data_IF_530227058871
#
_entry.id   IF_530227058871
#
_cell.length_a   1.000
_cell.length_b   1.000
_cell.length_c   1.000
_cell.angle_alpha   90.00
_cell.angle_beta   90.00
_cell.angle_gamma   90.00
#
_symmetry.space_group_name_H-M   'P 1'
#
loop_
_entity.id
_entity.type
_entity.pdbx_description
1 polymer ?
#
# COMPACT_ATOMS: atom_id res chain seq x y z
N UNK A 1 -43.08 -35.73 17.26
CA UNK A 1 -41.86 -35.46 17.51
C UNK A 1 -41.42 -34.82 16.57
N UNK A 2 -40.54 -33.58 16.17
CA UNK A 2 -39.92 -32.72 14.86
C UNK A 2 -38.85 -33.74 14.30
N UNK A 3 -38.73 -33.48 13.02
CA UNK A 3 -37.43 -33.43 12.58
C UNK A 3 -37.08 -31.92 11.72
N UNK A 4 -36.30 -31.73 12.00
CA UNK A 4 -35.48 -30.11 12.29
C UNK A 4 -35.04 -29.90 11.12
N UNK A 5 -35.83 -29.33 10.18
CA UNK A 5 -35.65 -28.81 8.63
C UNK A 5 -34.42 -27.58 9.20
N UNK A 6 -33.32 -27.99 9.08
CA UNK A 6 -31.99 -27.48 8.61
C UNK A 6 -32.09 -26.48 7.40
N UNK A 7 -32.28 -25.46 7.95
CA UNK A 7 -32.61 -24.02 6.95
C UNK A 7 -31.17 -23.15 7.33
N UNK A 8 -30.06 -23.70 6.58
CA UNK A 8 -28.79 -22.92 6.26
C UNK A 8 -29.12 -21.34 5.85
N UNK A 9 -29.02 -21.02 6.05
CA UNK A 9 -29.11 -19.58 5.84
C UNK A 9 -27.80 -19.35 4.76
N UNK A 10 -27.97 -18.37 4.01
CA UNK A 10 -27.08 -17.07 3.53
C UNK A 10 -26.11 -17.19 2.49
N UNK A 11 -26.50 -17.70 1.03
CA UNK A 11 -25.63 -17.31 -0.14
C UNK A 11 -25.28 -15.87 -0.36
N UNK A 12 -23.97 -15.94 0.50
CA UNK A 12 -23.08 -14.68 0.39
C UNK A 12 -22.71 -14.71 -0.93
N UNK A 13 -23.00 -13.61 -1.90
CA UNK A 13 -23.10 -12.99 -3.24
C UNK A 13 -21.22 -12.92 -3.52
N UNK A 14 -21.11 -13.94 -3.91
CA UNK A 14 -19.68 -14.09 -3.99
C UNK A 14 -19.30 -12.69 -5.81
N UNK A 15 -19.01 -11.69 -5.50
CA UNK A 15 -18.52 -10.97 -6.24
C UNK A 15 -18.19 -11.56 -7.29
N UNK A 16 -18.90 -11.78 -8.96
CA UNK A 16 -18.60 -12.46 -10.05
C UNK A 16 -16.93 -11.53 -10.72
N UNK A 17 -16.38 -11.21 -9.67
CA UNK A 17 -14.52 -11.03 -9.73
C UNK A 17 -13.85 -12.25 -11.26
N UNK A 18 -14.29 -11.49 -12.37
CA UNK A 18 -13.60 -11.99 -13.19
C UNK A 18 -12.21 -12.44 -12.89
N UNK A 19 -12.17 -13.90 -13.05
CA UNK A 19 -10.59 -14.10 -12.67
C UNK A 19 -9.01 -13.10 -12.99
N UNK A 20 -9.32 -12.63 -14.18
CA UNK A 20 -8.79 -11.18 -14.62
C UNK A 20 -8.70 -10.08 -13.83
N UNK A 21 -9.42 -9.64 -12.90
CA UNK A 21 -9.32 -8.78 -12.11
C UNK A 21 -8.48 -8.77 -10.87
N UNK A 22 -8.08 -10.43 -10.45
CA UNK A 22 -7.30 -10.56 -9.11
C UNK A 22 -6.13 -10.74 -9.48
N UNK A 23 -5.84 -10.66 -11.02
CA UNK A 23 -4.45 -10.55 -11.71
C UNK A 23 -3.84 -9.30 -11.85
N UNK A 24 -4.58 -8.19 -11.81
CA UNK A 24 -4.39 -6.93 -11.89
C UNK A 24 -3.37 -5.93 -11.03
N UNK A 25 -3.87 -6.69 -9.53
CA UNK A 25 -2.98 -6.24 -8.53
C UNK A 25 -1.53 -6.52 -8.72
N UNK A 26 -0.70 -7.71 -9.25
CA UNK A 26 0.34 -8.08 -9.31
C UNK A 26 0.89 -7.32 -10.43
N UNK A 27 0.02 -6.67 -11.68
CA UNK A 27 0.40 -6.08 -12.65
C UNK A 27 0.73 -4.83 -12.38
N UNK A 28 -0.26 -4.19 -11.41
CA UNK A 28 -0.08 -2.98 -10.89
C UNK A 28 1.25 -2.99 -10.34
N UNK A 29 1.46 -3.16 -9.47
CA UNK A 29 2.57 -4.31 -8.44
C UNK A 29 3.87 -3.93 -9.05
N UNK A 30 4.05 -4.97 -10.44
CA UNK A 30 5.03 -4.78 -11.54
C UNK A 30 5.51 -3.49 -11.70
N UNK A 31 4.01 -2.37 -12.21
CA UNK A 31 4.42 -1.98 -12.73
C UNK A 31 4.70 -0.62 -11.65
N UNK A 32 4.33 -0.49 -10.57
CA UNK A 32 5.19 0.42 -9.02
C UNK A 32 6.86 -0.37 -8.93
N UNK A 33 6.66 -1.46 -9.13
CA UNK A 33 8.44 -1.54 -8.16
C UNK A 33 9.39 -1.53 -9.53
N UNK A 34 8.84 -1.19 -11.09
CA UNK A 34 9.48 -0.93 -11.95
C UNK A 34 9.69 0.81 -11.97
N UNK A 35 8.74 1.85 -11.55
CA UNK A 35 8.86 3.10 -11.11
C UNK A 35 9.77 3.42 -10.07
N UNK A 36 9.91 2.25 -9.35
CA UNK A 36 10.72 2.84 -8.51
C UNK A 36 12.15 2.59 -8.56
N UNK A 37 12.30 1.73 -9.44
CA UNK A 37 13.60 1.28 -9.98
C UNK A 37 14.25 2.67 -10.90
N UNK A 38 13.31 3.13 -11.37
CA UNK A 38 14.09 4.42 -12.67
C UNK A 38 13.88 5.71 -11.38
N UNK A 39 13.70 5.35 -10.12
CA UNK A 39 13.76 6.60 -9.43
C UNK A 39 14.93 6.16 -8.39
N UNK A 40 16.20 5.62 -8.84
CA UNK A 40 16.75 4.90 -7.53
C UNK A 40 16.94 4.28 -6.35
N UNK A 41 15.41 3.72 -6.56
CA UNK A 41 15.21 3.32 -5.30
C UNK A 41 16.03 2.09 -4.86
N UNK A 42 16.85 1.17 -5.56
CA UNK A 42 17.88 0.78 -4.76
C UNK A 42 19.19 1.40 -3.65
N UNK A 43 19.82 2.62 -4.33
CA UNK A 43 20.80 3.29 -3.56
C UNK A 43 20.61 4.22 -3.09
N UNK A 44 18.91 4.76 -3.11
CA UNK A 44 18.37 5.76 -2.14
C UNK A 44 17.40 5.30 -0.86
N UNK A 45 16.33 4.32 -1.41
CA UNK A 45 15.63 4.05 -0.32
C UNK A 45 16.39 2.45 0.81
N UNK A 46 16.68 1.83 -0.33
CA UNK A 46 17.20 0.44 0.53
C UNK A 46 18.97 0.88 1.26
N UNK A 47 19.61 1.63 0.46
CA UNK A 47 20.55 1.94 0.96
C UNK A 47 21.02 2.87 1.95
N UNK A 48 20.71 4.66 0.99
CA UNK A 48 20.78 5.92 1.89
C UNK A 48 19.71 5.67 3.02
N UNK A 49 18.35 4.98 2.85
CA UNK A 49 17.23 5.08 3.54
C UNK A 49 17.54 4.14 4.67
N UNK A 50 18.33 2.74 4.48
CA UNK A 50 18.78 1.92 5.48
C UNK A 50 17.21 1.14 5.47
N UNK A 51 15.99 0.91 4.65
CA UNK A 51 14.99 0.47 4.86
C UNK A 51 14.65 -1.26 3.66
N UNK A 52 14.03 -1.67 4.44
CA UNK A 52 14.00 -3.33 3.63
C UNK A 52 13.71 -3.12 2.34
N UNK A 53 14.23 -3.96 1.25
CA UNK A 53 13.80 -4.02 0.05
C UNK A 53 12.02 -4.61 0.01
N UNK A 54 11.98 -3.87 -1.25
CA UNK A 54 9.96 -4.00 -1.24
C UNK A 54 10.20 -5.15 -2.33
N UNK A 55 9.30 -6.61 -1.83
CA UNK A 55 9.36 -7.63 -3.16
C UNK A 55 7.97 -6.76 -4.23
N UNK A 56 8.36 -7.44 -5.81
CA UNK A 56 7.14 -7.38 -6.56
C UNK A 56 5.83 -7.79 -6.02
N UNK A 57 5.85 -8.94 -5.05
CA UNK A 57 4.33 -9.48 -4.30
C UNK A 57 3.99 -8.60 -3.65
N UNK A 58 4.97 -7.55 -2.87
CA UNK A 58 4.68 -7.33 -1.53
C UNK A 58 3.61 -6.56 -1.28
N UNK A 59 2.46 -5.60 -1.91
CA UNK A 59 1.47 -5.31 -1.27
C UNK A 59 0.21 -6.27 -2.19
N UNK A 60 0.62 -7.22 -2.89
CA UNK A 60 -0.46 -7.69 -3.96
C UNK A 60 -1.07 -8.66 -3.47
N UNK A 61 0.03 -9.33 -2.27
CA UNK A 61 -0.40 -10.68 -1.44
C UNK A 61 -0.75 -9.81 0.29
N UNK A 62 -1.36 -9.92 0.74
CA UNK A 62 -1.51 -9.73 2.15
C UNK A 62 -1.10 -10.41 3.12
N UNK A 63 0.57 -10.46 3.41
CA UNK A 63 0.99 -11.85 4.35
C UNK A 63 1.12 -11.06 5.56
N UNK A 64 1.80 -9.88 5.88
CA UNK A 64 1.08 -9.38 7.41
C UNK A 64 1.16 -7.47 6.93
N UNK A 65 -0.30 -7.19 7.20
CA UNK A 65 -0.92 -5.89 7.36
C UNK A 65 -0.22 -5.01 8.11
N UNK A 66 0.39 -5.51 9.00
CA UNK A 66 1.19 -4.23 9.81
C UNK A 66 2.87 -3.96 8.89
N UNK A 67 3.30 -4.71 9.05
CA UNK A 67 4.81 -4.70 8.32
C UNK A 67 4.41 -3.93 6.71
N UNK A 68 3.50 -4.22 5.99
CA UNK A 68 3.08 -3.97 4.44
C UNK A 68 2.17 -1.91 5.37
N UNK A 69 1.50 -2.06 6.16
CA UNK A 69 1.27 -0.62 6.22
C UNK A 69 2.39 0.27 6.51
N UNK A 70 3.45 -0.22 7.45
CA UNK A 70 4.95 0.51 7.37
C UNK A 70 5.79 0.72 6.22
N UNK A 71 5.86 -0.58 5.37
CA UNK A 71 6.54 -0.42 4.09
C UNK A 71 5.81 0.50 3.52
N UNK A 72 4.65 0.95 3.51
CA UNK A 72 4.00 2.00 2.62
C UNK A 72 4.17 3.27 3.14
N UNK A 73 3.99 3.88 4.45
CA UNK A 73 4.19 4.82 5.24
C UNK A 73 5.67 5.32 5.23
N UNK A 74 6.77 4.58 5.11
CA UNK A 74 8.16 4.83 4.56
C UNK A 74 8.01 4.98 3.27
N UNK A 75 7.83 4.33 2.46
CA UNK A 75 7.86 4.30 0.82
C UNK A 75 7.33 5.79 0.67
N UNK A 76 5.86 6.00 1.12
CA UNK A 76 5.03 7.66 0.48
C UNK A 76 6.01 8.11 1.08
N UNK A 77 6.55 8.48 1.78
CA UNK A 77 7.55 9.07 2.83
C UNK A 77 8.79 9.57 1.94
N UNK A 78 9.68 8.40 1.45
CA UNK A 78 10.62 9.00 0.91
C UNK A 78 10.10 9.80 -0.90
N UNK A 79 8.62 9.23 -1.61
CA UNK A 79 8.63 9.26 -2.39
C UNK A 79 8.16 11.40 -2.04
N UNK A 80 7.59 11.84 -1.23
CA UNK A 80 7.48 12.64 -0.88
C UNK A 80 8.77 13.90 -0.83
N UNK A 81 9.90 13.11 -0.19
CA UNK A 81 11.35 13.63 -0.29
C UNK A 81 11.38 13.92 -1.68
N UNK A 82 11.24 13.02 -2.88
CA UNK A 82 11.83 13.07 -3.94
C UNK A 82 11.09 14.08 -4.55
N UNK A 83 9.91 13.70 -4.33
CA UNK A 83 8.80 15.37 -4.73
C UNK A 83 9.55 16.76 -4.38
N UNK A 84 10.36 16.58 -3.25
CA UNK A 84 10.82 17.95 -3.04
C UNK A 84 9.96 18.54 -1.75
N UNK A 85 9.17 17.59 -1.06
CA UNK A 85 8.10 17.98 0.04
C UNK A 85 8.96 17.51 1.64
N UNK A 86 9.29 18.23 1.95
CA UNK A 86 9.52 18.10 3.25
C UNK A 86 8.84 16.91 4.05
N UNK A 87 9.03 15.61 4.02
CA UNK A 87 8.72 14.56 5.09
C UNK A 87 9.50 13.95 5.57
N UNK A 88 9.15 13.86 6.94
CA UNK A 88 10.50 13.30 8.27
C UNK A 88 10.30 11.52 7.79
N UNK A 89 11.47 11.17 7.97
CA UNK A 89 11.29 9.41 7.82
C UNK A 89 10.78 8.80 9.10
N UNK A 90 9.83 8.51 8.93
CA UNK A 90 9.30 7.55 9.80
C UNK A 90 9.87 6.65 10.97
N UNK A 91 10.31 7.18 11.99
CA UNK A 91 10.92 6.21 13.20
C UNK A 91 9.92 4.93 13.49
N UNK A 92 10.45 4.67 14.20
CA UNK A 92 9.88 3.09 14.91
C UNK A 92 9.10 3.24 15.77
N UNK A 93 8.66 4.25 16.58
CA UNK A 93 8.01 4.58 17.68
C UNK A 93 6.90 6.12 17.53
N UNK A 94 6.74 5.72 15.94
CA UNK A 94 6.00 6.93 15.66
C UNK A 94 4.52 6.01 15.30
N UNK A 95 3.38 6.63 15.62
CA UNK A 95 2.42 6.26 15.75
C UNK A 95 2.12 6.40 13.92
N UNK A 96 1.87 4.72 13.60
CA UNK A 96 1.57 4.41 12.15
C UNK A 96 0.14 5.20 11.71
N UNK A 97 -0.78 5.53 12.58
CA UNK A 97 -2.48 5.95 12.22
C UNK A 97 -1.98 7.23 11.88
N UNK A 98 -1.25 8.03 13.11
CA UNK A 98 -1.07 9.32 12.66
C UNK A 98 -0.12 9.82 11.33
N UNK A 99 0.72 8.75 11.26
CA UNK A 99 1.72 9.07 9.96
C UNK A 99 0.83 8.96 8.55
N UNK A 100 0.55 7.47 8.71
CA UNK A 100 -1.06 7.17 7.82
C UNK A 100 -1.71 8.90 7.62
N UNK A 101 -2.44 9.38 7.87
CA UNK A 101 -3.40 10.42 8.44
C UNK A 101 -2.06 12.17 7.43
N UNK A 102 -1.26 11.67 8.45
CA UNK A 102 -0.23 12.80 7.43
C UNK A 102 -0.13 12.62 6.32
N UNK A 103 0.44 11.27 5.91
CA UNK A 103 0.26 11.29 4.14
C UNK A 103 -1.18 11.13 3.52
N UNK A 104 -1.92 10.89 4.26
CA UNK A 104 -2.94 10.90 3.07
C UNK A 104 -3.35 12.35 3.11
N UNK A 105 -3.72 13.29 3.94
CA UNK A 105 -3.38 14.77 3.95
C UNK A 105 -2.62 15.50 2.88
N UNK A 106 -1.17 14.75 3.21
CA UNK A 106 -0.29 15.44 2.03
C UNK A 106 -0.81 15.45 0.58
N UNK A 107 -1.38 13.95 0.37
CA UNK A 107 -2.04 13.91 -1.04
C UNK A 107 -2.94 14.22 -1.39
N UNK A 108 -4.11 14.63 -0.69
CA UNK A 108 -5.32 15.55 -0.68
C UNK A 108 -4.85 16.64 -1.11
N UNK A 109 -3.82 17.46 -0.40
CA UNK A 109 -3.33 18.85 -1.03
C UNK A 109 -2.79 18.65 -2.26
N UNK A 110 -1.67 17.58 -2.43
CA UNK A 110 -1.51 17.73 -4.30
C UNK A 110 -2.12 17.43 -5.04
N UNK A 111 -3.28 16.83 -4.90
CA UNK A 111 -4.19 16.32 -5.86
C UNK A 111 -4.99 17.34 -6.11
N UNK A 112 -5.60 18.02 -4.94
CA UNK A 112 -6.20 19.85 -5.27
C UNK A 112 -5.10 20.62 -5.70
N UNK A 113 -3.46 20.76 -5.72
CA UNK A 113 -2.92 22.24 -6.13
C UNK A 113 -3.15 21.55 -7.92
N UNK A 114 -3.11 20.51 -8.24
CA UNK A 114 -3.03 19.85 -9.83
C UNK A 114 -4.40 20.31 -10.49
N UNK A 115 -5.63 20.36 -9.85
CA UNK A 115 -7.23 20.47 -10.38
C UNK A 115 -7.23 22.12 -9.99
N UNK A 116 -6.23 22.89 -10.23
CA UNK A 116 -6.24 24.48 -10.17
C UNK A 116 -5.42 25.10 -11.65
#
# INVERSE_FOLDING_TARGET
>A
MADDTVKVTGGAEVPDVSPGAGFQVFVDMANLHNKLKLLNYDDEYVMKWRMKPISRIHFSVTTNPGDQLHAFIALSAWLFQKGGIRFEKPSEDDDQSVLLQNIIAQFKKLVSFMYI
#
